data_IF_684383992783
#
_entry.id   IF_684383992783
#
_cell.length_a   1.000
_cell.length_b   1.000
_cell.length_c   1.000
_cell.angle_alpha   90.00
_cell.angle_beta   90.00
_cell.angle_gamma   90.00
#
_symmetry.space_group_name_H-M   'P 1'
#
loop_
_entity.id
_entity.type
_entity.pdbx_description
1 polymer ?
#
# COMPACT_ATOMS: atom_id res chain seq x y z
N UNK A 1 -27.14 -9.17 10.17
CA UNK A 1 -26.86 -8.08 10.15
C UNK A 1 -27.52 -7.68 11.87
N UNK A 2 -25.86 -6.83 12.31
CA UNK A 2 -26.08 -6.30 13.61
C UNK A 2 -27.82 -5.60 14.29
N UNK A 3 -28.73 -5.44 12.96
CA UNK A 3 -30.29 -5.22 13.65
C UNK A 3 -31.00 -6.09 13.90
N UNK A 4 -30.53 -7.39 13.70
CA UNK A 4 -31.41 -8.50 14.01
C UNK A 4 -30.70 -8.73 15.76
N UNK A 5 -30.00 -8.36 15.88
CA UNK A 5 -29.32 -9.02 17.34
C UNK A 5 -29.48 -7.64 18.65
N UNK A 6 -30.02 -6.19 17.75
CA UNK A 6 -30.51 -5.49 18.83
C UNK A 6 -31.73 -5.96 19.95
N UNK A 7 -31.77 -5.21 21.17
CA UNK A 7 -32.50 -5.34 22.43
C UNK A 7 -32.75 -7.13 22.58
N UNK A 8 -31.38 -8.20 22.46
CA UNK A 8 -32.01 -9.50 22.67
C UNK A 8 -31.02 -9.15 23.97
N UNK A 9 -30.90 -8.46 24.51
CA UNK A 9 -30.44 -8.55 26.38
C UNK A 9 -28.86 -9.04 26.72
N UNK A 10 -28.28 -8.76 25.31
CA UNK A 10 -26.94 -9.30 24.55
C UNK A 10 -25.91 -8.07 25.86
N UNK A 11 -24.98 -7.72 26.18
CA UNK A 11 -24.18 -6.75 27.24
C UNK A 11 -22.69 -6.98 26.44
N UNK A 12 -22.14 -8.01 25.91
CA UNK A 12 -20.87 -7.67 24.78
C UNK A 12 -21.63 -9.17 23.93
N UNK A 13 -21.18 -8.76 22.69
CA UNK A 13 -20.71 -9.99 21.50
C UNK A 13 -19.49 -9.94 21.02
N UNK A 14 -18.88 -10.95 21.39
CA UNK A 14 -17.96 -11.38 20.66
C UNK A 14 -17.29 -11.60 19.16
N UNK A 15 -17.56 -11.17 18.14
CA UNK A 15 -17.51 -11.49 17.06
C UNK A 15 -15.63 -11.76 16.19
N UNK A 16 -16.27 -12.66 15.56
CA UNK A 16 -14.97 -13.37 14.75
C UNK A 16 -14.76 -13.37 13.00
N UNK A 17 -13.89 -13.40 12.19
CA UNK A 17 -14.29 -13.50 11.20
C UNK A 17 -13.44 -12.49 10.07
N UNK A 18 -13.91 -11.68 10.70
CA UNK A 18 -13.19 -10.19 10.32
C UNK A 18 -11.35 -9.97 10.96
N UNK A 19 -10.61 -9.85 10.28
CA UNK A 19 -8.94 -9.64 10.65
C UNK A 19 -9.11 -8.38 11.18
N UNK A 20 -9.97 -7.47 11.12
CA UNK A 20 -9.28 -5.85 11.65
C UNK A 20 -10.30 -5.61 12.82
N UNK A 21 -9.50 -5.12 14.20
CA UNK A 21 -10.20 -4.44 15.08
C UNK A 21 -10.77 -3.03 14.74
N UNK A 22 -12.45 -3.85 15.26
CA UNK A 22 -13.85 -3.29 15.31
C UNK A 22 -14.47 -3.62 16.58
N UNK A 23 -14.87 -2.29 17.01
CA UNK A 23 -16.39 -2.24 18.56
C UNK A 23 -16.91 -1.54 17.97
N UNK A 24 -18.26 -1.82 18.48
CA UNK A 24 -19.07 -0.41 18.46
C UNK A 24 -20.38 -0.83 19.07
N UNK A 25 -21.29 0.22 19.73
CA UNK A 25 -22.75 0.07 20.29
C UNK A 25 -23.56 -1.06 19.52
N UNK A 26 -23.62 -1.85 20.12
CA UNK A 26 -25.05 -2.90 19.83
C UNK A 26 -25.99 -2.46 19.70
N UNK A 27 -26.80 -1.88 21.18
CA UNK A 27 -28.09 -1.30 21.47
C UNK A 27 -27.48 -0.69 23.37
N UNK A 28 -29.15 0.58 23.62
CA UNK A 28 -28.53 1.19 24.91
C UNK A 28 -27.72 0.50 25.85
N UNK A 29 -27.80 -1.17 25.48
CA UNK A 29 -27.15 -2.22 26.66
C UNK A 29 -25.71 -2.83 25.93
N UNK A 30 -25.91 -3.02 25.39
CA UNK A 30 -24.45 -4.18 24.45
C UNK A 30 -23.50 -3.58 23.57
N UNK A 31 -22.67 -3.99 23.85
CA UNK A 31 -21.33 -3.77 22.95
C UNK A 31 -20.75 -5.02 21.97
N UNK A 32 -20.36 -4.47 20.54
CA UNK A 32 -19.95 -5.87 19.74
C UNK A 32 -18.43 -5.19 19.49
N UNK A 33 -17.89 -6.77 19.45
CA UNK A 33 -16.44 -6.39 19.27
C UNK A 33 -15.85 -7.66 18.17
N UNK A 34 -15.04 -7.25 16.62
CA UNK A 34 -14.07 -8.25 16.37
C UNK A 34 -12.77 -8.21 16.64
N UNK A 35 -12.28 -8.82 17.40
CA UNK A 35 -10.86 -8.40 18.02
C UNK A 35 -9.54 -8.27 16.72
N UNK A 36 -10.13 -8.84 15.62
CA UNK A 36 -9.11 -8.97 14.63
C UNK A 36 -7.97 -10.26 14.72
N UNK A 37 -7.03 -10.04 14.18
CA UNK A 37 -6.15 -11.41 14.22
C UNK A 37 -4.87 -10.72 14.71
N UNK A 38 -4.37 -11.91 15.53
CA UNK A 38 -2.73 -11.47 16.29
C UNK A 38 -1.72 -10.67 15.55
N UNK A 39 -1.41 -11.44 14.63
CA UNK A 39 -0.61 -10.87 13.10
C UNK A 39 -1.17 -11.30 11.96
N UNK A 40 -0.95 -9.78 11.27
CA UNK A 40 -1.25 -9.77 9.75
C UNK A 40 -0.96 -11.14 8.98
N UNK A 41 -1.41 -11.65 7.65
CA UNK A 41 -0.67 -12.64 7.28
C UNK A 41 -0.30 -12.25 5.57
N UNK A 42 -0.51 -10.91 5.22
CA UNK A 42 -0.27 -10.44 4.15
C UNK A 42 -0.79 -8.50 4.23
N UNK A 43 0.07 -7.89 3.04
CA UNK A 43 -0.32 -6.47 2.70
C UNK A 43 -1.67 -5.92 2.58
N UNK A 44 -2.51 -6.80 2.44
CA UNK A 44 -4.51 -6.40 2.60
C UNK A 44 -4.71 -6.25 4.40
N UNK A 45 -3.91 -6.96 5.11
CA UNK A 45 -3.80 -7.18 6.93
C UNK A 45 -2.90 -6.12 7.46
N UNK A 46 -2.65 -5.05 7.12
CA UNK A 46 -1.70 -3.88 7.52
C UNK A 46 -2.09 -3.36 8.69
N UNK A 47 -1.33 -2.47 9.62
CA UNK A 47 -1.32 -2.07 11.13
C UNK A 47 -1.21 -2.84 12.21
N UNK A 48 -1.61 -2.23 13.19
CA UNK A 48 -1.72 -2.72 14.62
C UNK A 48 -2.37 -4.07 14.41
N UNK A 49 -2.12 -5.36 14.82
CA UNK A 49 -3.37 -6.63 15.08
C UNK A 49 -2.19 -6.91 16.94
N UNK A 50 -3.53 -7.51 16.90
CA UNK A 50 -3.46 -8.00 18.67
C UNK A 50 -5.07 -8.75 18.96
N UNK A 51 -5.41 -8.57 20.02
CA UNK A 51 -6.35 -9.25 20.56
C UNK A 51 -7.25 -8.37 21.76
N UNK A 52 -8.48 -8.79 22.08
CA UNK A 52 -8.87 -7.76 23.03
C UNK A 52 -9.20 -8.78 24.13
N UNK A 53 -9.01 -8.14 25.77
CA UNK A 53 -9.34 -8.66 27.01
C UNK A 53 -10.50 -8.01 27.18
N UNK A 54 -11.42 -8.67 27.74
CA UNK A 54 -12.92 -8.92 28.47
C UNK A 54 -12.71 -8.76 29.59
N UNK A 55 -13.48 -7.40 30.32
CA UNK A 55 -13.31 -7.30 31.85
C UNK A 55 -14.68 -7.12 32.48
N UNK A 56 -15.27 -8.35 33.25
CA UNK A 56 -16.72 -8.82 33.76
C UNK A 56 -16.48 -8.09 35.05
N UNK A 57 -17.38 -7.55 35.40
CA UNK A 57 -17.77 -6.92 36.93
C UNK A 57 -18.75 -7.40 37.14
N UNK A 58 -19.54 -8.74 37.76
CA UNK A 58 -20.22 -9.77 38.24
C UNK A 58 -21.19 -8.68 39.33
N UNK A 59 -20.41 -8.30 40.16
CA UNK A 59 -21.32 -7.39 41.62
C UNK A 59 -21.95 -6.26 40.48
N UNK A 60 -21.21 -5.55 39.33
CA UNK A 60 -21.84 -3.95 38.93
C UNK A 60 -22.58 -4.63 37.78
N UNK A 61 -22.37 -5.62 37.49
CA UNK A 61 -23.54 -5.86 35.84
C UNK A 61 -22.63 -5.51 34.91
N UNK A 62 -21.09 -5.50 34.65
CA UNK A 62 -20.51 -4.39 33.81
C UNK A 62 -19.07 -5.22 33.31
N UNK A 63 -19.29 -4.63 31.57
CA UNK A 63 -18.85 -5.20 30.81
C UNK A 63 -17.79 -4.27 29.89
N UNK A 64 -16.30 -4.38 30.81
CA UNK A 64 -15.47 -3.49 29.87
C UNK A 64 -14.47 -3.97 28.91
N UNK A 65 -13.86 -3.79 28.01
CA UNK A 65 -12.89 -4.38 27.16
C UNK A 65 -11.69 -3.43 26.51
N UNK A 66 -10.42 -4.06 26.33
CA UNK A 66 -9.39 -3.26 26.01
C UNK A 66 -8.83 -4.23 24.97
N UNK A 67 -8.07 -3.64 23.85
CA UNK A 67 -7.47 -3.83 22.83
C UNK A 67 -5.85 -3.81 23.14
N UNK A 68 -5.74 -5.16 22.80
CA UNK A 68 -3.88 -5.54 23.45
C UNK A 68 -2.73 -5.42 22.41
N UNK A 69 -2.43 -4.85 21.90
CA UNK A 69 -1.78 -4.87 20.54
C UNK A 69 -0.73 -6.07 20.77
N UNK A 70 -0.49 -7.22 19.99
CA UNK A 70 0.58 -8.53 20.61
C UNK A 70 1.60 -8.79 18.87
N UNK A 71 1.10 -8.45 18.03
CA UNK A 71 1.82 -8.44 16.94
C UNK A 71 3.45 -8.52 16.78
N UNK A 72 3.94 -9.29 16.72
CA UNK A 72 5.50 -9.37 16.91
C UNK A 72 6.40 -8.67 15.51
N UNK A 73 5.49 -8.35 14.18
CA UNK A 73 5.79 -7.87 13.12
C UNK A 73 4.86 -7.21 12.79
N UNK A 74 4.57 -5.97 12.38
CA UNK A 74 3.82 -5.08 11.63
C UNK A 74 3.44 -5.40 10.16
N UNK A 75 2.75 -4.91 9.31
CA UNK A 75 2.97 -5.08 8.24
C UNK A 75 2.32 -3.70 7.66
N UNK A 76 3.13 -2.90 7.06
CA UNK A 76 2.86 -1.22 6.38
C UNK A 76 2.50 -1.26 4.55
N UNK A 77 1.91 -0.41 4.38
CA UNK A 77 1.86 0.05 3.13
C UNK A 77 2.27 1.36 2.77
N UNK A 78 3.56 1.82 2.40
CA UNK A 78 4.34 2.85 2.40
C UNK A 78 3.98 3.56 0.83
N UNK A 79 2.98 4.57 0.69
CA UNK A 79 3.05 5.19 -0.69
C UNK A 79 3.92 6.12 -1.37
N UNK A 80 5.19 6.25 -1.94
CA UNK A 80 6.16 7.37 -2.21
C UNK A 80 5.70 7.60 -3.29
N UNK A 81 5.72 9.27 -3.25
CA UNK A 81 5.51 10.13 -4.28
C UNK A 81 6.50 10.29 -4.78
N UNK A 82 6.73 9.51 -6.28
CA UNK A 82 8.31 9.98 -6.91
C UNK A 82 7.86 11.25 -7.83
N UNK A 83 6.95 11.68 -8.12
CA UNK A 83 6.73 12.33 -9.00
C UNK A 83 7.61 13.46 -9.67
N UNK A 84 9.00 13.78 -10.51
CA UNK A 84 9.49 14.57 -11.02
C UNK A 84 10.91 13.82 -10.84
N UNK A 85 11.29 12.66 -10.50
CA UNK A 85 12.34 11.87 -10.46
C UNK A 85 12.78 11.81 -11.94
N UNK A 86 14.11 11.82 -12.43
CA UNK A 86 14.81 11.06 -13.13
C UNK A 86 15.49 9.82 -13.49
N UNK A 87 16.03 9.39 -12.29
CA UNK A 87 16.77 8.22 -11.86
C UNK A 87 16.23 7.58 -10.86
N UNK A 88 16.68 5.91 -10.71
CA UNK A 88 16.29 5.64 -9.57
C UNK A 88 16.89 6.00 -8.16
N UNK A 89 18.07 6.80 -8.57
CA UNK A 89 18.87 7.07 -7.24
C UNK A 89 17.64 8.49 -7.06
N UNK A 90 17.05 9.28 -7.74
CA UNK A 90 16.22 9.75 -7.19
C UNK A 90 15.04 9.81 -6.31
N UNK A 91 14.95 8.41 -6.95
CA UNK A 91 13.46 7.34 -6.20
C UNK A 91 14.34 7.10 -4.89
N UNK A 92 15.18 6.91 -4.67
CA UNK A 92 15.91 5.76 -3.51
C UNK A 92 15.68 7.27 -2.24
N UNK A 93 16.21 8.44 -2.69
CA UNK A 93 16.61 9.56 -1.78
C UNK A 93 14.88 9.83 -1.78
N UNK A 94 14.27 10.23 -2.25
CA UNK A 94 12.80 10.15 -1.74
C UNK A 94 12.03 9.31 -1.07
N UNK A 95 12.32 7.41 -1.21
CA UNK A 95 11.76 6.42 -0.45
C UNK A 95 12.94 6.59 0.82
N UNK A 96 14.21 7.33 0.99
CA UNK A 96 14.67 7.19 2.02
C UNK A 96 14.45 8.15 3.39
N UNK A 97 13.68 9.53 2.77
CA UNK A 97 12.90 10.28 2.88
C UNK A 97 11.73 10.09 4.14
N UNK A 98 10.95 8.90 2.87
CA UNK A 98 9.51 8.60 2.93
C UNK A 98 9.88 7.13 4.60
N UNK A 99 10.56 6.28 4.29
CA UNK A 99 11.48 5.89 5.52
C UNK A 99 11.38 6.59 6.82
N UNK A 100 12.82 7.84 6.90
CA UNK A 100 12.82 8.58 7.72
C UNK A 100 11.48 9.47 8.58
N UNK A 101 10.34 9.66 7.66
CA UNK A 101 9.36 10.29 8.25
C UNK A 101 8.49 9.26 8.74
N UNK A 102 8.15 7.80 8.38
CA UNK A 102 7.28 7.21 8.65
C UNK A 102 8.23 6.33 10.38
N UNK A 103 7.21 5.92 11.52
CA UNK A 103 7.45 5.62 12.92
C UNK A 103 7.99 3.91 12.83
N UNK A 104 8.29 3.44 11.20
CA UNK A 104 8.21 2.09 11.64
C UNK A 104 9.29 1.00 11.83
N UNK A 105 9.09 -0.02 12.76
CA UNK A 105 10.04 -0.95 13.60
C UNK A 105 10.83 -1.46 12.26
N UNK A 106 12.53 -1.49 12.41
CA UNK A 106 12.89 -2.17 11.49
C UNK A 106 12.80 -3.92 11.97
N UNK A 107 11.38 -3.92 12.37
CA UNK A 107 10.88 -5.72 12.82
C UNK A 107 9.61 -5.48 11.38
N UNK A 108 8.95 -4.39 11.21
CA UNK A 108 8.20 -4.40 9.90
C UNK A 108 8.56 -5.12 8.79
N UNK A 109 7.68 -5.59 8.37
CA UNK A 109 7.21 -5.82 6.48
C UNK A 109 6.32 -4.65 5.85
N UNK A 110 7.46 -4.16 4.95
CA UNK A 110 6.92 -3.08 4.41
C UNK A 110 6.83 -3.13 2.89
N UNK A 111 5.72 -2.87 2.10
CA UNK A 111 5.05 -2.70 0.93
C UNK A 111 5.61 -1.25 0.64
N UNK A 112 6.53 -0.73 -0.68
CA UNK A 112 6.26 0.40 -0.94
C UNK A 112 5.85 0.51 -2.49
N UNK A 113 4.88 1.40 -2.26
CA UNK A 113 4.09 1.36 -3.67
C UNK A 113 5.06 2.62 -4.47
N UNK A 114 5.39 3.02 -5.27
CA UNK A 114 6.08 4.14 -5.75
C UNK A 114 4.79 4.47 -6.65
N UNK A 115 4.65 6.23 -6.91
CA UNK A 115 3.45 6.96 -7.03
C UNK A 115 3.68 7.80 -7.99
N UNK A 116 2.90 8.38 -8.54
CA UNK A 116 3.06 10.15 -8.87
C UNK A 116 3.45 10.14 -10.26
N UNK A 117 4.14 10.95 -11.05
CA UNK A 117 4.42 11.16 -12.55
C UNK A 117 5.81 11.20 -12.71
N UNK A 118 6.10 10.28 -13.81
CA UNK A 118 7.54 10.28 -13.67
C UNK A 118 7.73 10.60 -15.21
N UNK A 119 9.07 11.10 -16.15
CA UNK A 119 10.11 11.01 -17.14
C UNK A 119 8.98 9.92 -18.27
N UNK A 120 9.31 9.72 -19.26
CA UNK A 120 9.03 8.53 -20.20
C UNK A 120 10.66 8.24 -20.09
N UNK A 121 11.84 8.96 -19.73
CA UNK A 121 13.11 8.63 -19.73
C UNK A 121 13.57 8.17 -18.29
N UNK A 122 12.45 8.57 -17.48
CA UNK A 122 13.11 7.99 -16.08
C UNK A 122 13.19 6.41 -16.32
N UNK A 123 14.41 6.01 -15.29
CA UNK A 123 14.45 4.28 -15.39
C UNK A 123 14.25 4.30 -14.07
N UNK A 124 12.78 3.09 -13.58
CA UNK A 124 12.89 2.71 -12.22
C UNK A 124 13.63 1.04 -12.20
N UNK A 125 14.67 1.32 -11.48
CA UNK A 125 15.14 -0.50 -11.07
C UNK A 125 14.76 -0.36 -9.78
N UNK A 126 13.57 -1.44 -9.29
CA UNK A 126 13.40 -1.84 -8.34
C UNK A 126 13.49 -3.05 -8.02
N UNK A 127 14.13 -3.83 -8.49
CA UNK A 127 15.19 -4.79 -7.92
C UNK A 127 16.58 -3.92 -6.38
N UNK A 128 17.44 -3.04 -7.61
CA UNK A 128 18.35 -2.03 -7.16
C UNK A 128 17.99 -1.40 -6.02
N UNK A 129 16.17 -1.16 -5.73
CA UNK A 129 15.55 -0.44 -4.92
C UNK A 129 15.59 -1.02 -3.61
N UNK A 130 15.09 -2.16 -3.93
CA UNK A 130 14.98 -3.78 -2.74
C UNK A 130 16.20 -3.88 -1.93
N UNK A 131 17.45 -4.07 -3.08
CA UNK A 131 18.59 -4.54 -2.42
C UNK A 131 19.11 -3.47 -1.86
N UNK A 132 19.25 -2.01 -2.05
CA UNK A 132 19.37 -0.72 -1.73
C UNK A 132 19.31 -0.66 -0.35
N UNK A 133 17.80 -1.63 -0.06
CA UNK A 133 16.69 -0.85 1.84
C UNK A 133 16.53 -2.14 2.43
N UNK A 134 16.78 -3.33 1.84
CA UNK A 134 17.01 -4.74 2.47
C UNK A 134 17.66 -4.60 4.20
N UNK A 135 18.19 -3.93 4.48
CA UNK A 135 19.05 -3.53 5.89
C UNK A 135 17.67 -3.14 6.77
N UNK A 136 16.88 -1.95 6.00
CA UNK A 136 15.71 -1.20 6.74
C UNK A 136 14.49 -1.89 7.44
N UNK A 137 14.24 -3.21 6.81
CA UNK A 137 13.10 -3.55 7.32
C UNK A 137 13.28 -5.07 7.83
N UNK A 138 11.89 -6.08 8.07
CA UNK A 138 12.57 -7.40 8.48
C UNK A 138 11.94 -8.15 6.43
N UNK A 139 11.13 -7.41 6.31
CA UNK A 139 10.97 -7.83 4.65
C UNK A 139 10.29 -6.60 3.95
N UNK A 140 10.76 -6.58 2.56
CA UNK A 140 10.47 -4.99 2.44
C UNK A 140 9.79 -5.48 0.87
N UNK A 141 8.88 -4.96 -0.35
CA UNK A 141 8.49 -4.76 -1.93
C UNK A 141 8.55 -4.27 -2.50
N UNK A 142 9.22 -3.33 -3.41
CA UNK A 142 9.12 -2.37 -3.78
C UNK A 142 8.42 -2.70 -5.39
N UNK A 143 6.75 -1.82 -5.42
CA UNK A 143 6.18 -1.95 -6.80
C UNK A 143 6.17 -0.14 -7.54
N UNK A 144 6.43 -0.47 -8.29
CA UNK A 144 6.44 0.49 -9.74
C UNK A 144 4.56 0.78 -9.81
N UNK A 145 3.40 1.74 -9.37
CA UNK A 145 2.72 2.26 -10.22
C UNK A 145 2.84 3.67 -10.74
N UNK A 146 3.82 4.13 -10.94
CA UNK A 146 3.88 5.81 -11.74
C UNK A 146 3.10 5.73 -13.07
N UNK A 147 2.94 6.46 -13.03
CA UNK A 147 2.51 7.29 -14.60
C UNK A 147 3.14 7.80 -15.20
N UNK A 148 3.87 7.32 -16.44
CA UNK A 148 4.14 8.29 -17.56
C UNK A 148 3.45 10.16 -17.49
N UNK A 149 4.49 10.78 -17.73
CA UNK A 149 4.33 12.36 -17.74
C UNK A 149 4.58 11.87 -19.32
N UNK A 150 4.08 12.18 -20.30
CA UNK A 150 4.09 12.01 -21.86
C UNK A 150 4.12 13.97 -22.00
N UNK A 151 5.29 14.73 -22.43
CA UNK A 151 5.27 15.57 -23.04
C UNK A 151 4.81 15.99 -24.57
N UNK A 152 3.82 15.08 -25.27
CA UNK A 152 3.78 15.79 -26.61
C UNK A 152 3.92 16.46 -27.53
N UNK A 153 4.49 18.13 -26.82
CA UNK A 153 5.27 18.40 -27.78
C UNK A 153 6.92 18.46 -28.14
N UNK A 154 7.11 17.39 -27.22
CA UNK A 154 8.50 17.03 -27.32
C UNK A 154 9.00 16.31 -28.33
N UNK A 155 7.72 15.40 -28.34
CA UNK A 155 8.04 14.43 -29.84
C UNK A 155 7.30 14.28 -30.99
N UNK A 156 6.38 15.93 -30.74
CA UNK A 156 5.87 16.14 -32.52
C UNK A 156 6.44 15.89 -33.38
N UNK A 157 7.91 16.09 -33.14
CA UNK A 157 8.64 16.39 -34.37
C UNK A 157 9.78 15.51 -34.02
N UNK A 158 9.78 14.68 -33.29
CA UNK A 158 11.19 13.87 -32.97
C UNK A 158 11.21 12.45 -33.88
N UNK A 159 12.30 12.81 -34.96
CA UNK A 159 12.54 11.76 -36.08
C UNK A 159 13.16 10.85 -35.81
N UNK A 160 13.03 10.41 -34.13
CA UNK A 160 14.13 9.19 -33.42
C UNK A 160 12.61 7.87 -33.71
N UNK A 161 13.35 6.60 -34.18
CA UNK A 161 12.47 5.47 -34.31
C UNK A 161 11.59 5.77 -32.37
N UNK A 162 11.85 6.11 -31.39
CA UNK A 162 11.23 6.19 -30.03
C UNK A 162 10.02 7.37 -30.23
N UNK A 163 10.61 8.32 -30.62
CA UNK A 163 9.30 9.39 -31.02
C UNK A 163 8.47 9.05 -32.12
N UNK A 164 8.47 8.36 -33.33
CA UNK A 164 7.83 7.36 -33.95
C UNK A 164 6.70 6.82 -33.51
N UNK A 165 7.62 5.36 -32.64
CA UNK A 165 6.59 4.94 -31.50
C UNK A 165 5.72 5.64 -30.77
N UNK A 166 5.99 6.62 -29.91
CA UNK A 166 5.40 7.12 -29.29
C UNK A 166 4.24 8.03 -29.92
N UNK A 167 4.40 8.89 -30.80
CA UNK A 167 3.37 9.22 -31.35
C UNK A 167 2.27 8.30 -32.26
N UNK A 168 2.55 6.81 -32.97
CA UNK A 168 2.12 6.01 -33.06
C UNK A 168 0.80 5.57 -32.06
N UNK A 169 1.49 5.14 -30.93
CA UNK A 169 0.54 4.89 -29.68
C UNK A 169 -0.17 6.20 -28.93
N UNK A 170 0.43 7.43 -29.46
CA UNK A 170 -0.71 8.23 -28.49
C UNK A 170 -1.85 8.38 -29.90
N UNK A 171 -1.38 8.16 -31.09
CA UNK A 171 -2.36 8.24 -32.14
C UNK A 171 -3.62 6.83 -31.91
N UNK A 172 -3.52 6.26 -31.32
CA UNK A 172 -4.24 4.68 -31.04
C UNK A 172 -5.74 4.84 -30.43
N UNK A 173 -6.57 4.15 -30.52
CA UNK A 173 -8.20 4.07 -29.43
C UNK A 173 -7.76 3.58 -28.02
N UNK A 174 -6.64 3.55 -27.54
CA UNK A 174 -6.51 2.58 -26.10
C UNK A 174 -6.66 3.78 -25.48
N UNK A 175 -6.72 3.25 -24.26
CA UNK A 175 -6.48 4.08 -23.04
C UNK A 175 -5.28 4.38 -22.25
N UNK A 176 -5.83 5.79 -21.79
CA UNK A 176 -4.33 6.41 -21.25
C UNK A 176 -3.68 5.56 -20.55
N UNK A 177 -4.17 4.67 -19.61
CA UNK A 177 -3.00 3.67 -19.00
C UNK A 177 -2.54 2.71 -19.79
N UNK A 178 -3.37 1.97 -20.99
CA UNK A 178 -2.96 0.93 -21.69
C UNK A 178 -1.66 2.33 -22.63
N UNK A 179 -1.99 2.95 -23.14
CA UNK A 179 -0.86 3.68 -23.70
C UNK A 179 0.50 4.10 -22.94
N UNK A 180 0.29 4.74 -21.77
CA UNK A 180 1.18 4.56 -20.95
C UNK A 180 1.94 3.32 -20.37
N UNK A 181 1.09 2.26 -20.48
CA UNK A 181 2.14 0.88 -20.62
C UNK A 181 2.46 0.29 -21.82
N UNK A 182 2.30 0.24 -22.75
CA UNK A 182 2.69 0.04 -23.99
C UNK A 182 3.90 0.85 -24.30
N UNK A 183 4.03 2.32 -24.56
CA UNK A 183 4.88 3.62 -24.37
C UNK A 183 5.94 2.77 -23.59
N UNK A 184 5.84 2.62 -22.11
CA UNK A 184 6.93 1.60 -21.41
C UNK A 184 7.67 0.55 -21.70
N UNK A 185 6.96 -0.64 -22.02
CA UNK A 185 7.62 -1.48 -22.55
C UNK A 185 8.28 -1.18 -23.71
N UNK A 186 7.95 -0.65 -24.65
CA UNK A 186 7.82 -0.47 -26.37
C UNK A 186 9.52 0.47 -25.51
N UNK A 187 9.86 1.24 -24.86
CA UNK A 187 10.92 2.04 -24.70
C UNK A 187 11.86 0.92 -23.70
N UNK A 188 11.57 0.29 -23.01
CA UNK A 188 12.53 -0.73 -22.69
C UNK A 188 13.32 -1.42 -23.81
N UNK A 189 12.38 -2.04 -24.51
CA UNK A 189 12.87 -2.90 -25.73
C UNK A 189 13.76 -2.14 -26.69
N UNK A 190 12.94 -0.77 -27.06
CA UNK A 190 14.23 -0.07 -27.60
C UNK A 190 15.46 -0.04 -27.11
N UNK A 191 15.73 0.24 -26.01
CA UNK A 191 16.68 0.70 -24.79
C UNK A 191 17.90 -0.92 -24.65
N UNK A 192 17.03 -1.91 -25.55
CA UNK A 192 17.73 -3.45 -25.15
C UNK A 192 17.67 -3.99 -23.56
N UNK A 193 17.02 -3.60 -23.26
CA UNK A 193 16.48 -4.09 -21.74
C UNK A 193 15.71 -5.37 -21.49
N UNK A 194 15.91 -6.63 -21.00
CA UNK A 194 14.84 -7.91 -21.01
C UNK A 194 13.80 -6.87 -20.05
N UNK A 195 12.61 -7.32 -20.76
CA UNK A 195 11.32 -7.16 -20.84
C UNK A 195 10.68 -8.27 -19.82
#
# INVERSE_FOLDING_TARGET
STGDLKNKGIDYLALGHVHEYQSGQLDNRGMYCYSGCLEGRGFDECGQKGFVVLDIDDEKLTAGFSFVPFAYRSLYTLYVDVTGAMTTQDVAVKMEKAISDSEYSSRSMVKFVLVGEVDVDCEINTDFLKDMFEEYFYYEKVYDETRLLINYSEYEKDASLKGEFIRMVLGSDMTEEQKSEVIRCGISALSGEEI
#
